data_IF_056668460805
#
_entry.id   IF_056668460805
#
_cell.length_a   1.000
_cell.length_b   1.000
_cell.length_c   1.000
_cell.angle_alpha   90.00
_cell.angle_beta   90.00
_cell.angle_gamma   90.00
#
_symmetry.space_group_name_H-M   'P 1'
#
loop_
_entity.id
_entity.type
_entity.pdbx_description
1 polymer ?
#
# COMPACT_ATOMS: atom_id res chain seq x y z
N UNK A 1 -2.51 -11.19 21.67
CA UNK A 1 -2.68 -9.75 20.86
C UNK A 1 -3.74 -9.06 19.52
N UNK A 2 -5.21 -8.92 19.77
CA UNK A 2 -5.69 -8.27 18.53
C UNK A 2 -4.96 -6.94 17.96
N UNK A 3 -4.29 -7.37 16.93
CA UNK A 3 -3.66 -6.38 16.21
C UNK A 3 -5.00 -5.52 14.99
N UNK A 4 -5.54 -4.55 15.40
CA UNK A 4 -6.32 -4.30 14.49
C UNK A 4 -5.91 -3.30 13.28
N UNK A 5 -6.10 -3.93 12.62
CA UNK A 5 -5.26 -3.00 11.14
C UNK A 5 -6.35 -1.99 10.95
N UNK A 6 -6.02 -0.91 11.19
CA UNK A 6 -6.45 0.69 11.40
C UNK A 6 -5.81 1.16 9.84
N UNK A 7 -7.11 1.56 8.86
CA UNK A 7 -6.88 1.84 7.71
C UNK A 7 -5.93 3.31 7.97
N UNK A 8 -5.28 3.85 6.47
CA UNK A 8 -5.34 5.16 6.50
C UNK A 8 -6.46 6.46 7.22
N UNK A 9 -7.10 5.76 6.82
CA UNK A 9 -8.84 6.12 6.70
C UNK A 9 -9.22 6.51 8.92
N UNK A 10 -9.02 6.47 9.64
CA UNK A 10 -9.56 5.38 11.03
C UNK A 10 -10.42 4.18 10.68
N UNK A 11 -10.68 3.94 10.12
CA UNK A 11 -11.64 3.14 9.88
C UNK A 11 -11.12 1.41 9.33
N UNK A 12 -11.88 0.72 10.02
CA UNK A 12 -11.06 -0.84 10.64
C UNK A 12 -12.07 -1.84 9.29
N UNK A 13 -11.22 -2.46 8.89
CA UNK A 13 -11.79 -3.58 8.29
C UNK A 13 -12.41 -4.69 9.26
N UNK A 14 -13.09 -5.74 8.18
CA UNK A 14 -13.72 -6.59 9.30
C UNK A 14 -12.73 -7.94 9.48
N UNK A 15 -12.76 -8.72 10.79
CA UNK A 15 -11.51 -9.71 10.97
C UNK A 15 -11.02 -10.49 10.04
N UNK A 16 -12.64 -10.94 9.63
CA UNK A 16 -12.32 -12.08 7.99
C UNK A 16 -11.26 -11.51 7.25
N UNK A 17 -11.72 -10.45 6.87
CA UNK A 17 -10.44 -9.57 5.93
C UNK A 17 -9.52 -9.14 6.31
N UNK A 18 -9.09 -8.63 7.76
CA UNK A 18 -7.59 -8.92 8.61
C UNK A 18 -6.97 -10.07 8.31
N UNK A 19 -7.33 -11.38 8.35
CA UNK A 19 -6.81 -12.28 8.53
C UNK A 19 -6.74 -12.95 7.23
N UNK A 20 -7.06 -12.49 6.33
CA UNK A 20 -6.90 -12.10 5.30
C UNK A 20 -5.50 -11.55 4.12
N UNK A 21 -5.63 -10.30 4.77
CA UNK A 21 -4.76 -9.38 4.71
C UNK A 21 -3.43 -10.13 5.63
N UNK A 22 -3.37 -10.57 6.14
CA UNK A 22 -2.26 -11.16 7.22
C UNK A 22 -1.58 -12.42 6.95
N UNK A 23 -2.41 -13.46 6.61
CA UNK A 23 -2.39 -14.21 5.48
C UNK A 23 -1.42 -13.69 4.13
N UNK A 24 -2.30 -12.57 3.53
CA UNK A 24 -1.23 -12.06 2.14
C UNK A 24 0.54 -11.13 2.35
N UNK A 25 0.32 -11.09 3.54
CA UNK A 25 1.66 -10.27 4.00
C UNK A 25 2.42 -11.69 4.37
N UNK A 26 2.24 -12.22 4.56
CA UNK A 26 2.98 -13.98 5.47
C UNK A 26 3.35 -14.69 4.18
N UNK A 27 2.45 -14.77 3.03
CA UNK A 27 2.43 -15.41 2.16
C UNK A 27 3.56 -14.55 0.94
N UNK A 28 3.79 -12.75 1.05
CA UNK A 28 4.63 -12.22 0.55
C UNK A 28 3.28 -11.65 -1.03
N UNK A 29 2.30 -12.29 -0.87
CA UNK A 29 1.17 -11.50 -1.70
C UNK A 29 0.49 -10.31 -1.60
N UNK A 30 0.12 -9.93 -2.88
CA UNK A 30 -0.92 -8.67 -3.06
C UNK A 30 -2.07 -9.78 -3.46
N UNK A 31 -3.42 -9.16 -2.31
CA UNK A 31 -4.98 -9.29 -2.70
C UNK A 31 -5.31 -9.09 -3.58
N UNK A 32 -6.34 -10.02 -4.48
CA UNK A 32 -6.55 -9.34 -5.66
C UNK A 32 -7.82 -7.87 -5.33
N UNK A 33 -8.75 -7.81 -4.27
CA UNK A 33 -9.17 -6.91 -4.02
C UNK A 33 -8.11 -5.60 -4.22
N UNK A 34 -8.23 -4.11 -4.79
CA UNK A 34 -7.86 -3.19 -4.36
C UNK A 34 -7.98 -2.03 -3.13
N UNK A 35 -8.65 -2.56 -2.37
CA UNK A 35 -9.56 -2.32 -1.31
C UNK A 35 -8.72 -2.81 0.22
N UNK A 36 -8.35 -4.24 -0.33
CA UNK A 36 -7.19 -5.19 0.74
C UNK A 36 -6.26 -4.78 -0.05
N UNK A 37 -5.65 -4.57 -0.92
CA UNK A 37 -4.53 -4.28 -1.05
C UNK A 37 -3.93 -3.05 0.18
N UNK A 38 -4.89 -1.95 0.10
CA UNK A 38 -4.54 -0.79 1.04
C UNK A 38 -3.61 -1.19 2.35
N UNK A 39 -4.16 -2.20 3.12
CA UNK A 39 -3.52 -2.44 4.33
C UNK A 39 -2.06 -3.14 4.36
N UNK A 40 -2.12 -4.02 3.01
CA UNK A 40 -0.59 -4.49 2.67
C UNK A 40 -0.01 -3.34 2.82
N UNK A 41 -0.26 -2.28 1.27
CA UNK A 41 0.38 -1.62 1.04
C UNK A 41 1.18 -0.69 1.99
N UNK A 42 0.62 -0.38 3.01
CA UNK A 42 0.34 0.33 4.00
C UNK A 42 1.61 -0.03 5.27
N UNK A 43 1.78 -0.99 5.30
CA UNK A 43 2.94 -2.09 6.14
C UNK A 43 4.42 -1.80 5.14
N UNK A 44 4.15 -1.45 3.73
CA UNK A 44 5.54 -1.83 2.86
C UNK A 44 6.43 -0.68 3.19
N UNK A 45 6.44 0.79 3.30
CA UNK A 45 6.71 1.93 3.38
C UNK A 45 7.56 2.31 4.38
N UNK A 46 7.01 1.63 6.09
CA UNK A 46 7.95 1.59 6.79
C UNK A 46 9.43 0.73 7.05
N UNK A 47 9.55 -0.02 5.95
CA UNK A 47 11.32 -0.83 5.90
C UNK A 47 12.00 0.65 4.69
N UNK A 48 11.15 1.55 4.53
CA UNK A 48 11.98 2.89 3.73
C UNK A 48 12.05 4.43 4.46
N UNK A 49 12.71 4.92 3.57
CA UNK A 49 13.31 6.15 4.15
C UNK A 49 12.12 7.06 3.47
N UNK A 50 11.66 8.07 4.09
CA UNK A 50 10.51 8.91 3.80
C UNK A 50 11.15 10.11 3.07
N UNK A 51 10.82 10.37 1.34
CA UNK A 51 11.67 11.62 0.89
C UNK A 51 12.68 11.30 0.07
N UNK A 52 13.19 10.48 0.58
CA UNK A 52 14.47 10.06 -0.15
C UNK A 52 14.34 8.69 -1.37
N UNK A 53 15.08 9.49 -2.46
CA UNK A 53 15.05 8.53 -3.57
C UNK A 53 15.79 7.35 -4.31
N UNK A 54 15.10 6.05 -4.13
CA UNK A 54 15.89 5.23 -4.13
C UNK A 54 16.09 5.07 -6.00
N UNK A 55 16.64 4.17 -6.47
CA UNK A 55 16.86 3.94 -7.84
C UNK A 55 15.87 2.52 -8.28
N UNK A 56 15.56 2.44 -9.21
CA UNK A 56 14.19 1.84 -9.77
C UNK A 56 14.59 0.79 -9.31
N UNK A 57 15.98 -0.34 -9.26
CA UNK A 57 16.38 -1.64 -8.73
C UNK A 57 16.46 -1.44 -7.26
N UNK A 58 16.89 -0.89 -6.86
CA UNK A 58 16.99 -0.88 -5.45
C UNK A 58 15.53 -1.26 -5.06
N UNK A 59 15.06 -0.31 -5.17
CA UNK A 59 13.32 -0.57 -4.82
C UNK A 59 12.79 -1.69 -4.79
N UNK A 60 13.44 -2.23 -6.24
CA UNK A 60 12.84 -3.42 -6.59
C UNK A 60 12.98 -4.98 -5.81
N UNK A 61 14.38 -4.62 -5.85
CA UNK A 61 15.06 -5.49 -4.68
C UNK A 61 14.86 -5.87 -3.30
N UNK A 62 14.69 -4.53 -2.55
CA UNK A 62 14.27 -4.24 -1.59
C UNK A 62 12.61 -5.48 -1.38
N UNK A 63 11.65 -4.72 -2.29
CA UNK A 63 10.55 -5.33 -2.53
C UNK A 63 10.52 -7.26 -2.43
N UNK A 64 11.32 -7.29 -3.27
CA UNK A 64 11.44 -8.78 -3.74
C UNK A 64 11.96 -9.65 -2.37
N UNK A 65 12.29 -9.02 -1.06
CA UNK A 65 12.47 -9.98 -0.17
C UNK A 65 11.43 -9.91 0.35
N UNK A 66 10.49 -9.31 0.39
CA UNK A 66 9.08 -9.56 1.02
C UNK A 66 8.11 -10.51 0.10
N UNK A 67 7.65 -9.75 -1.26
CA UNK A 67 7.20 -9.93 -1.93
C UNK A 67 7.04 -11.01 -3.24
N UNK A 68 6.10 -12.30 -3.59
CA UNK A 68 6.82 -13.17 -4.96
C UNK A 68 6.59 -11.92 -6.42
N UNK A 69 6.16 -11.06 -6.16
CA UNK A 69 5.91 -10.07 -7.35
C UNK A 69 6.20 -8.36 -7.07
N UNK A 70 7.23 -8.25 -6.76
CA UNK A 70 7.91 -6.77 -6.13
C UNK A 70 7.93 -5.99 -7.46
N UNK A 71 7.56 -5.98 -8.99
CA UNK A 71 7.61 -5.33 -9.93
C UNK A 71 5.98 -4.56 -10.04
N UNK A 72 4.84 -5.50 -9.37
CA UNK A 72 3.25 -5.21 -9.21
C UNK A 72 3.49 -4.55 -8.09
N UNK A 73 3.72 -4.64 -6.98
CA UNK A 73 3.91 -4.05 -5.79
C UNK A 73 4.35 -2.56 -5.88
N UNK A 74 5.56 -2.28 -6.19
CA UNK A 74 6.19 -1.21 -6.91
C UNK A 74 4.90 -0.13 -7.43
N UNK A 75 4.37 -1.21 -8.50
CA UNK A 75 3.38 -0.15 -9.08
C UNK A 75 2.36 0.40 -8.29
N UNK A 76 1.51 -0.31 -7.70
CA UNK A 76 0.45 -0.17 -7.02
C UNK A 76 0.49 0.84 -5.76
N UNK A 77 1.86 0.81 -5.25
CA UNK A 77 2.44 1.52 -4.19
C UNK A 77 2.65 2.93 -4.82
N UNK A 78 3.06 3.55 -6.32
CA UNK A 78 2.63 4.54 -7.16
C UNK A 78 1.71 4.96 -7.50
N UNK A 79 0.23 3.89 -7.81
CA UNK A 79 -0.96 3.99 -8.16
C UNK A 79 -1.93 4.34 -6.74
N UNK A 80 -1.10 3.80 -5.55
CA UNK A 80 -2.05 4.57 -4.26
C UNK A 80 -1.44 5.64 -4.09
N UNK A 81 -0.37 6.30 -4.31
CA UNK A 81 -0.03 7.67 -4.03
C UNK A 81 1.10 7.60 -2.58
N UNK A 82 1.62 6.54 -2.70
CA UNK A 82 2.61 6.21 -1.43
C UNK A 82 3.84 6.45 -1.51
N UNK A 83 4.51 6.14 -3.04
CA UNK A 83 5.50 5.99 -3.90
C UNK A 83 5.18 7.80 -4.67
N UNK A 84 6.36 8.25 -5.73
CA UNK A 84 6.34 9.11 -6.15
C UNK A 84 7.54 8.40 -7.54
N UNK A 85 7.23 8.36 -8.65
CA UNK A 85 8.25 8.48 -9.35
C UNK A 85 8.28 9.41 -10.34
N UNK A 86 9.72 9.54 -10.59
CA UNK A 86 10.10 10.55 -11.81
C UNK A 86 10.97 9.52 -12.66
N UNK A 87 9.96 10.06 -14.18
CA UNK A 87 10.52 9.59 -15.46
C UNK A 87 12.16 9.92 -15.58
N UNK A 88 12.09 11.06 -15.36
CA UNK A 88 13.43 11.98 -15.96
C UNK A 88 14.98 10.97 -15.34
N UNK A 89 14.68 10.72 -14.23
CA UNK A 89 15.94 10.21 -12.86
C UNK A 89 15.52 8.85 -13.16
N UNK A 90 14.64 8.38 -13.43
CA UNK A 90 14.62 6.50 -12.91
C UNK A 90 14.40 6.66 -11.55
N UNK A 91 14.05 6.80 -10.79
CA UNK A 91 13.73 6.96 -9.26
C UNK A 91 12.80 6.68 -8.73
N UNK A 92 12.28 6.16 -7.59
CA UNK A 92 11.08 6.25 -6.97
C UNK A 92 11.05 6.71 -5.93
N UNK A 93 10.00 7.61 -4.96
CA UNK A 93 10.52 8.46 -3.71
C UNK A 93 9.39 8.59 -2.73
N UNK A 94 9.54 7.74 -1.16
CA UNK A 94 8.65 7.42 -0.68
C UNK A 94 8.08 8.69 0.07
N UNK A 95 6.22 9.06 -0.26
CA UNK A 95 6.24 10.57 0.28
C UNK A 95 5.46 10.27 1.59
N UNK A 96 4.51 9.08 1.78
CA UNK A 96 3.97 8.81 2.79
C UNK A 96 3.76 7.63 3.02
N UNK A 97 3.85 7.64 4.35
CA UNK A 97 3.69 5.85 5.06
C UNK A 97 2.40 5.75 5.36
N UNK A 98 1.39 6.22 5.86
CA UNK A 98 -0.24 6.39 5.70
C UNK A 98 -0.82 7.30 4.80
N UNK A 99 -1.86 6.84 3.72
CA UNK A 99 -2.58 7.80 2.69
C UNK A 99 -3.43 8.53 4.18
N UNK A 100 -4.00 9.74 3.96
CA UNK A 100 -5.48 10.41 4.92
C UNK A 100 -6.36 10.01 4.48
N UNK A 101 -7.77 10.15 4.79
CA UNK A 101 -8.71 10.02 3.88
C UNK A 101 -9.02 11.00 2.97
N UNK A 102 -8.43 12.44 2.90
CA UNK A 102 -8.55 13.10 2.08
C UNK A 102 -7.44 12.77 0.66
N UNK A 103 -6.69 11.88 0.84
CA UNK A 103 -5.71 11.26 0.16
C UNK A 103 -6.47 9.71 -0.57
N UNK A 104 -7.46 9.34 0.12
CA UNK A 104 -8.48 8.13 -0.29
C UNK A 104 -9.36 8.74 -1.68
N UNK A 105 -9.93 10.04 -0.68
CA UNK A 105 -10.65 10.80 -2.36
C UNK A 105 -10.04 11.16 -2.84
N UNK A 106 -9.09 11.37 -3.02
CA UNK A 106 -8.18 12.03 -4.33
C UNK A 106 -7.95 11.45 -5.35
N UNK A 107 -8.26 9.41 -4.86
CA UNK A 107 -8.22 8.75 -6.11
C UNK A 107 -9.16 7.66 -6.47
N UNK A 108 -9.77 8.46 -7.39
CA UNK A 108 -10.83 7.50 -7.59
C UNK A 108 -11.38 6.40 -7.64
N UNK A 109 -10.55 5.31 -7.93
CA UNK A 109 -10.29 4.19 -7.64
C UNK A 109 -10.14 3.57 -6.19
N UNK A 110 -9.31 4.30 -5.18
CA UNK A 110 -9.71 3.89 -4.25
C UNK A 110 -10.47 4.46 -2.97
N UNK A 111 -11.30 6.04 -3.93
CA UNK A 111 -12.41 6.50 -3.01
C UNK A 111 -13.84 4.96 -3.19
N UNK A 112 -13.83 4.30 -4.57
CA UNK A 112 -14.89 3.84 -5.02
C UNK A 112 -14.56 2.45 -3.78
N UNK A 113 -13.20 2.15 -3.87
CA UNK A 113 -13.19 0.60 -2.99
C UNK A 113 -13.42 1.14 -1.69
N UNK A 114 -13.28 1.89 -1.20
CA UNK A 114 -13.43 2.61 0.06
C UNK A 114 -14.72 2.47 0.24
N UNK A 115 -15.85 3.34 -0.52
CA UNK A 115 -16.95 3.01 -0.25
C UNK A 115 -17.49 1.84 0.14
N UNK A 116 -17.00 0.54 -1.11
CA UNK A 116 -17.58 -0.43 -1.30
C UNK A 116 -17.56 -1.41 -0.12
N UNK A 117 -16.25 -1.00 0.77
CA UNK A 117 -15.87 -1.62 2.14
C UNK A 117 -16.34 -1.08 3.25
N UNK A 118 -17.27 0.36 3.27
CA UNK A 118 -17.85 1.05 4.14
C UNK A 118 -16.98 1.57 4.97
N UNK A 119 -15.93 1.96 4.09
CA UNK A 119 -14.81 2.55 4.84
C UNK A 119 -14.50 4.32 4.96
N UNK A 120 -15.48 4.66 4.32
CA UNK A 120 -15.87 6.28 4.06
C UNK A 120 -17.33 6.21 3.47
N UNK A 121 -18.45 7.08 3.86
CA UNK A 121 -19.47 7.52 3.07
C UNK A 121 -19.89 8.08 1.93
#
# INVERSE_FOLDING_TARGET
MTCRVTLACGARIRPRQEAHVDRCVEEGRLPRSDALKLPVLERVPDEFEVGEPDAKEDLTGTLGEYFDDPVLVRRELVNFGYVGHDNTAGTYTVRKRSLTEEDVRSISRLERHARDLGLIE
#
